data_IF_130425237952
#
_entry.id   IF_130425237952
#
_cell.length_a   1.000
_cell.length_b   1.000
_cell.length_c   1.000
_cell.angle_alpha   90.00
_cell.angle_beta   90.00
_cell.angle_gamma   90.00
#
_symmetry.space_group_name_H-M   'P 1'
#
loop_
_entity.id
_entity.type
_entity.pdbx_description
1 polymer ?
#
# COMPACT_ATOMS: atom_id res chain seq x y z
N UNK A 1 -15.78 0.37 22.59
CA UNK A 1 -15.00 0.72 21.72
C UNK A 1 -15.13 0.62 20.45
N UNK A 2 -14.93 1.56 19.88
CA UNK A 2 -14.73 1.15 18.57
C UNK A 2 -13.75 0.38 17.86
N UNK A 3 -13.51 -0.91 17.59
CA UNK A 3 -12.33 -1.68 16.38
C UNK A 3 -12.10 -0.71 15.61
N UNK A 4 -12.83 -0.13 14.71
CA UNK A 4 -12.87 0.49 13.08
C UNK A 4 -11.59 1.62 13.61
N UNK A 5 -11.99 2.25 14.66
CA UNK A 5 -11.34 3.90 15.20
C UNK A 5 -10.24 3.16 15.56
N UNK A 6 -10.31 2.04 16.42
CA UNK A 6 -8.74 2.01 17.58
C UNK A 6 -8.01 1.62 16.02
N UNK A 7 -8.32 0.77 15.43
CA UNK A 7 -7.57 0.72 14.27
C UNK A 7 -6.95 1.58 13.78
N UNK A 8 -7.61 1.97 13.12
CA UNK A 8 -7.49 3.20 11.89
C UNK A 8 -6.13 4.17 12.77
N UNK A 9 -6.89 4.61 14.18
CA UNK A 9 -5.86 5.56 14.50
C UNK A 9 -4.61 5.03 15.66
N UNK A 10 -4.73 3.99 15.98
CA UNK A 10 -3.22 3.06 16.23
C UNK A 10 -2.13 3.11 15.65
N UNK A 11 -0.61 3.64 16.28
CA UNK A 11 0.33 3.12 15.54
C UNK A 11 0.38 1.63 15.70
N UNK A 12 0.78 1.01 14.16
CA UNK A 12 1.27 -0.34 14.26
C UNK A 12 2.88 -0.38 13.99
N UNK A 13 3.46 -0.92 14.55
CA UNK A 13 5.09 -0.76 14.23
C UNK A 13 5.45 -1.91 13.77
N UNK A 14 5.91 -2.21 12.22
CA UNK A 14 6.43 -2.90 11.65
C UNK A 14 6.13 -4.61 12.48
N UNK A 15 6.50 -5.48 11.92
CA UNK A 15 6.26 -6.87 12.54
C UNK A 15 7.51 -7.57 11.36
N UNK A 16 8.14 -8.80 12.45
CA UNK A 16 8.80 -9.42 11.36
C UNK A 16 8.03 -10.13 10.00
N UNK A 17 8.58 -9.87 9.01
CA UNK A 17 8.42 -10.26 7.64
C UNK A 17 7.56 -8.61 7.11
N UNK A 18 7.23 -7.80 7.95
CA UNK A 18 6.40 -7.07 7.32
C UNK A 18 7.48 -5.86 5.87
N UNK A 19 8.71 -5.28 6.67
CA UNK A 19 9.04 -4.65 5.66
C UNK A 19 10.05 -5.58 4.93
N UNK A 20 9.98 -6.75 4.15
CA UNK A 20 10.14 -6.83 3.24
C UNK A 20 8.92 -7.26 2.17
N UNK A 21 7.48 -7.28 2.90
CA UNK A 21 6.45 -7.22 2.21
C UNK A 21 6.11 -5.91 1.43
N UNK A 22 6.13 -4.62 2.63
CA UNK A 22 6.07 -3.21 1.88
C UNK A 22 6.90 -3.39 0.87
N UNK A 23 8.09 -3.26 0.86
CA UNK A 23 10.12 -3.33 -0.43
C UNK A 23 9.09 -4.17 -1.54
N UNK A 24 8.34 -4.89 -1.10
CA UNK A 24 7.85 -5.69 -2.58
C UNK A 24 6.68 -5.03 -2.88
N UNK A 25 5.67 -4.83 -2.53
CA UNK A 25 4.47 -4.09 -3.02
C UNK A 25 4.96 -2.92 -3.84
N UNK A 26 5.78 -2.17 -2.99
CA UNK A 26 6.46 -0.79 -3.74
C UNK A 26 7.60 -1.35 -4.59
N UNK A 27 8.15 -2.76 -4.85
CA UNK A 27 8.41 -2.34 -5.61
C UNK A 27 8.02 -2.58 -7.50
N UNK A 28 7.11 -3.47 -6.93
CA UNK A 28 5.55 -3.93 -8.34
C UNK A 28 5.21 -2.56 -8.27
N UNK A 29 4.74 -1.46 -7.45
CA UNK A 29 3.80 -1.13 -8.04
C UNK A 29 4.60 -0.19 -8.66
N UNK A 30 5.92 0.22 -8.26
CA UNK A 30 7.09 1.25 -9.10
C UNK A 30 6.94 1.06 -10.56
N UNK A 31 7.45 -0.74 -10.86
CA UNK A 31 7.58 -1.23 -11.74
C UNK A 31 6.25 -0.64 -12.79
N UNK A 32 4.76 -0.82 -12.57
CA UNK A 32 3.59 -0.58 -12.82
C UNK A 32 3.45 0.34 -12.71
N UNK A 33 4.43 1.55 -12.27
CA UNK A 33 4.21 3.09 -12.49
C UNK A 33 4.65 3.35 -13.76
N UNK A 34 5.81 2.82 -14.17
CA UNK A 34 6.85 3.20 -15.25
C UNK A 34 6.12 2.49 -16.55
N UNK A 35 5.48 1.22 -16.39
CA UNK A 35 4.50 0.51 -17.63
C UNK A 35 3.43 1.69 -17.80
N UNK A 36 2.74 1.83 -16.68
CA UNK A 36 1.89 3.16 -17.38
C UNK A 36 2.62 4.53 -17.50
N UNK A 37 3.54 4.92 -17.50
CA UNK A 37 4.37 6.20 -17.94
C UNK A 37 4.64 5.95 -19.41
N UNK A 38 4.97 4.72 -19.53
CA UNK A 38 5.13 4.30 -21.42
C UNK A 38 4.34 4.27 -22.14
N UNK A 39 3.18 3.87 -21.50
CA UNK A 39 2.36 2.89 -22.63
C UNK A 39 0.90 4.29 -22.84
N UNK A 40 0.83 4.83 -21.89
CA UNK A 40 -0.08 5.70 -21.60
C UNK A 40 -0.24 7.05 -21.74
N UNK A 41 -0.48 8.01 -22.66
CA UNK A 41 -1.16 9.30 -23.16
C UNK A 41 -0.59 10.28 -22.28
N UNK A 42 -0.14 11.00 -22.18
CA UNK A 42 -0.45 12.21 -21.12
C UNK A 42 -1.72 13.19 -20.95
N UNK A 43 -2.21 13.08 -20.06
CA UNK A 43 -3.59 13.78 -19.65
C UNK A 43 -4.07 13.70 -18.65
N UNK A 44 -5.44 13.53 -17.88
CA UNK A 44 -5.86 13.41 -17.14
C UNK A 44 -6.21 11.81 -16.37
N UNK A 45 -6.42 11.56 -17.28
CA UNK A 45 -6.31 9.84 -16.89
C UNK A 45 -5.26 9.20 -16.62
N UNK A 46 -4.29 9.55 -17.45
CA UNK A 46 -2.93 8.88 -16.92
C UNK A 46 -2.68 9.31 -15.42
N UNK A 47 -2.70 10.55 -15.04
CA UNK A 47 -2.72 11.21 -13.88
C UNK A 47 -3.81 10.46 -12.87
N UNK A 48 -4.91 10.55 -13.07
CA UNK A 48 -5.89 9.69 -12.25
C UNK A 48 -5.29 8.22 -11.94
N UNK A 49 -4.38 7.44 -12.95
CA UNK A 49 -4.19 5.81 -12.58
C UNK A 49 -3.15 6.10 -11.71
N UNK A 50 -2.34 7.42 -11.72
CA UNK A 50 -0.99 7.12 -11.16
C UNK A 50 -1.41 7.41 -9.63
N UNK A 51 -2.58 8.70 -9.48
CA UNK A 51 -2.87 8.45 -8.09
C UNK A 51 -3.33 7.43 -7.61
N UNK A 52 -4.40 6.15 -8.54
CA UNK A 52 -4.79 5.62 -8.01
C UNK A 52 -4.00 4.25 -7.40
N UNK A 53 -3.07 3.99 -8.43
CA UNK A 53 -2.03 3.14 -7.78
C UNK A 53 -1.59 3.79 -6.59
N UNK A 54 -0.91 4.91 -5.88
CA UNK A 54 -0.63 5.39 -5.11
C UNK A 54 -1.46 5.03 -4.06
N UNK A 55 -2.83 5.18 -3.90
CA UNK A 55 -3.65 5.09 -3.06
C UNK A 55 -3.50 3.18 -2.62
N UNK A 56 -3.51 2.42 -4.23
CA UNK A 56 -3.37 0.90 -3.62
C UNK A 56 -2.39 0.50 -3.52
N UNK A 57 -1.16 1.34 -3.00
CA UNK A 57 -0.19 0.62 -1.95
C UNK A 57 -0.37 0.89 -1.22
N UNK A 58 -1.14 2.47 -0.56
CA UNK A 58 -1.63 2.83 1.14
C UNK A 58 -2.11 1.91 1.05
N UNK A 59 -3.34 1.62 0.88
CA UNK A 59 -4.40 1.09 1.34
C UNK A 59 -3.73 -0.61 1.89
N UNK A 60 -2.79 -1.07 0.59
CA UNK A 60 -2.19 -2.40 0.55
C UNK A 60 -1.27 -2.66 1.76
N UNK A 61 -0.72 -1.18 1.93
CA UNK A 61 0.68 -1.44 3.19
C UNK A 61 -0.40 -1.43 4.52
N UNK A 62 -1.95 -0.05 4.77
CA UNK A 62 -2.23 -0.13 5.91
C UNK A 62 -3.53 -1.35 6.23
N UNK A 63 -3.11 -2.36 5.12
CA UNK A 63 -3.77 -3.97 5.40
C UNK A 63 -3.12 -4.92 5.83
N UNK A 64 -2.06 -4.57 5.62
CA UNK A 64 -0.93 -5.45 6.00
C UNK A 64 -0.63 -5.12 7.78
N UNK A 65 -0.63 -3.37 7.67
CA UNK A 65 -0.17 -2.69 9.13
C UNK A 65 -1.11 -3.35 9.95
N UNK A 66 -2.19 -2.89 9.73
CA UNK A 66 -3.73 -3.67 10.58
C UNK A 66 -4.20 -4.75 10.63
N UNK A 67 -3.88 -5.59 9.94
CA UNK A 67 -4.54 -7.02 9.76
C UNK A 67 -4.14 -8.23 9.83
N UNK A 68 -2.63 -7.95 10.06
CA UNK A 68 -2.09 -9.27 9.44
C UNK A 68 -1.81 -9.83 11.07
N UNK A 69 -2.16 -10.92 11.23
CA UNK A 69 -2.38 -12.04 11.93
C UNK A 69 -0.53 -12.25 12.62
N UNK A 70 -0.33 -12.17 13.80
CA UNK A 70 0.85 -12.54 14.64
C UNK A 70 0.85 -13.27 15.65
N UNK A 71 1.53 -14.16 15.47
CA UNK A 71 1.77 -15.49 16.44
C UNK A 71 2.29 -14.90 17.62
N UNK A 72 2.62 -13.88 17.90
CA UNK A 72 3.41 -13.34 18.72
C UNK A 72 3.12 -13.94 20.19
N UNK A 73 2.14 -15.24 20.28
CA UNK A 73 1.99 -15.59 21.49
C UNK A 73 3.46 -16.38 22.08
#
# INVERSE_FOLDING_TARGET
MNPQIEKAFTYHPPKAGQPEKYTLIRAQAKSFAYLIEGLVPDGREKSLAMTKLEECVMWANAGIARNEVRDEI
#
